data_IF_454045602500
#
_entry.id   IF_454045602500
#
_cell.length_a   1.000
_cell.length_b   1.000
_cell.length_c   1.000
_cell.angle_alpha   90.00
_cell.angle_beta   90.00
_cell.angle_gamma   90.00
#
_symmetry.space_group_name_H-M   'P 1'
#
loop_
_entity.id
_entity.type
_entity.pdbx_description
1 polymer ?
#
# COMPACT_ATOMS: atom_id res chain seq x y z
N UNK A 1 22.58 -40.99 -19.53
CA UNK A 1 22.45 -39.64 -20.01
C UNK A 1 20.53 -39.77 -18.57
N UNK A 2 20.89 -39.90 -17.80
CA UNK A 2 19.24 -40.28 -16.77
C UNK A 2 18.95 -39.01 -16.02
N UNK A 3 18.18 -38.33 -16.88
CA UNK A 3 17.61 -37.10 -16.27
C UNK A 3 16.85 -37.34 -14.91
N UNK A 4 17.53 -36.91 -13.87
CA UNK A 4 17.15 -36.56 -12.71
C UNK A 4 15.98 -35.02 -12.19
N UNK A 5 14.57 -35.81 -12.81
CA UNK A 5 13.38 -34.92 -12.43
C UNK A 5 13.36 -34.99 -11.04
N UNK A 6 13.35 -33.77 -10.48
CA UNK A 6 13.37 -33.38 -8.98
C UNK A 6 11.99 -32.95 -8.44
N UNK A 7 11.66 -34.02 -7.79
CA UNK A 7 9.89 -34.19 -7.78
C UNK A 7 9.99 -33.47 -5.80
N UNK A 8 11.40 -33.32 -5.18
CA UNK A 8 11.69 -33.34 -3.45
C UNK A 8 11.19 -31.77 -3.09
N UNK A 9 11.27 -30.80 -3.83
CA UNK A 9 11.32 -29.53 -3.21
C UNK A 9 9.99 -28.92 -3.01
N UNK A 10 8.94 -29.41 -3.98
CA UNK A 10 7.73 -29.06 -4.02
C UNK A 10 6.99 -30.05 -2.95
N UNK A 11 7.01 -30.83 -2.50
CA UNK A 11 6.69 -31.79 -1.33
C UNK A 11 7.17 -31.31 -0.06
N UNK A 12 8.39 -31.12 -0.04
CA UNK A 12 9.14 -30.35 1.67
C UNK A 12 8.57 -29.32 1.67
N UNK A 13 8.30 -28.31 0.62
CA UNK A 13 7.72 -26.63 1.02
C UNK A 13 5.82 -26.78 1.09
N UNK A 14 5.26 -28.20 0.70
CA UNK A 14 3.70 -28.56 1.08
C UNK A 14 4.12 -28.92 2.60
N UNK A 15 4.82 -29.88 2.86
CA UNK A 15 4.82 -30.02 4.64
C UNK A 15 5.27 -29.27 5.83
N UNK A 16 6.40 -28.93 5.23
CA UNK A 16 7.03 -27.75 5.95
C UNK A 16 5.51 -26.09 6.32
N UNK A 17 4.74 -26.13 4.93
CA UNK A 17 3.78 -25.11 5.23
C UNK A 17 2.30 -25.60 6.47
N UNK A 18 2.50 -27.08 6.21
CA UNK A 18 0.78 -27.26 6.76
C UNK A 18 1.17 -27.60 8.16
N UNK A 19 2.15 -27.41 8.60
CA UNK A 19 2.54 -27.29 10.12
C UNK A 19 2.12 -25.79 10.29
N UNK A 20 3.18 -25.02 9.89
CA UNK A 20 2.70 -23.89 9.80
C UNK A 20 1.95 -22.96 9.90
N UNK A 21 1.20 -22.95 8.74
CA UNK A 21 -0.57 -23.18 8.88
C UNK A 21 -1.52 -23.17 9.55
N UNK A 22 -1.45 -24.67 10.52
CA UNK A 22 -1.96 -24.99 11.53
C UNK A 22 -2.14 -24.62 12.78
N UNK A 23 -0.75 -23.95 13.20
CA UNK A 23 -0.16 -22.59 14.17
C UNK A 23 -0.58 -21.23 13.83
N UNK A 24 -0.45 -21.01 12.17
CA UNK A 24 -0.68 -19.41 12.50
C UNK A 24 -2.10 -19.28 11.96
N UNK A 25 -3.20 -20.63 12.09
CA UNK A 25 -4.62 -20.39 11.77
C UNK A 25 -5.46 -20.52 13.28
N UNK A 26 -4.19 -20.99 14.14
CA UNK A 26 -5.08 -20.57 15.54
C UNK A 26 -4.78 -19.26 16.35
N UNK A 27 -3.49 -18.67 16.08
CA UNK A 27 -3.41 -16.90 16.21
C UNK A 27 -4.00 -16.29 15.78
N UNK A 28 -4.02 -16.72 14.09
CA UNK A 28 -4.57 -15.80 12.95
C UNK A 28 -6.22 -15.66 13.70
N UNK A 29 -7.38 -16.74 14.31
CA UNK A 29 -8.12 -16.59 14.85
C UNK A 29 -8.31 -15.34 16.41
N UNK A 30 -7.41 -15.70 17.37
CA UNK A 30 -7.03 -14.68 18.17
C UNK A 30 -7.07 -13.10 17.59
N UNK A 31 -5.95 -13.49 17.44
CA UNK A 31 -5.86 -11.57 16.34
C UNK A 31 -6.90 -11.08 15.96
N UNK A 32 -7.47 -11.85 14.42
CA UNK A 32 -8.69 -11.50 14.78
C UNK A 32 -9.97 -10.98 15.32
N UNK A 33 -10.11 -11.82 16.05
CA UNK A 33 -11.26 -11.34 17.10
C UNK A 33 -10.96 -10.02 17.70
N UNK A 34 -9.53 -9.77 18.58
CA UNK A 34 -9.07 -8.52 18.89
C UNK A 34 -9.02 -7.11 18.39
N UNK A 35 -8.76 -8.04 16.57
CA UNK A 35 -8.53 -6.97 15.60
C UNK A 35 -10.45 -5.99 15.17
N UNK A 36 -11.28 -7.50 15.68
CA UNK A 36 -12.65 -6.86 14.70
C UNK A 36 -13.30 -6.21 16.01
N UNK A 37 -12.93 -6.16 17.20
CA UNK A 37 -13.27 -5.55 18.24
C UNK A 37 -12.85 -3.76 17.65
N UNK A 38 -11.60 -3.89 17.76
CA UNK A 38 -10.90 -2.64 17.96
C UNK A 38 -10.82 -2.02 17.17
N UNK A 39 -11.05 -2.32 15.83
CA UNK A 39 -11.38 -1.93 14.32
C UNK A 39 -12.60 -1.22 14.13
N UNK A 40 -13.25 -1.66 14.73
CA UNK A 40 -15.08 -1.77 15.18
C UNK A 40 -15.20 0.05 15.56
N UNK A 41 -14.32 -0.03 16.67
CA UNK A 41 -14.34 1.35 17.61
C UNK A 41 -13.92 2.29 16.50
N UNK A 42 -12.56 1.92 16.08
CA UNK A 42 -11.99 2.76 15.08
C UNK A 42 -12.66 3.08 13.69
N UNK A 43 -13.24 2.38 13.33
CA UNK A 43 -14.59 2.66 12.19
C UNK A 43 -15.20 3.61 12.67
N UNK A 44 -15.83 3.33 13.62
CA UNK A 44 -17.03 4.23 13.86
C UNK A 44 -16.85 5.70 14.08
N UNK A 45 -15.26 5.91 14.72
CA UNK A 45 -14.49 7.16 15.28
C UNK A 45 -14.74 7.89 14.03
N UNK A 46 -14.05 6.64 12.70
CA UNK A 46 -13.82 7.56 11.49
C UNK A 46 -14.65 7.82 10.75
N UNK A 47 -16.04 7.29 10.86
CA UNK A 47 -16.91 7.93 9.87
C UNK A 47 -17.46 8.86 10.25
N UNK A 48 -17.62 8.85 12.01
CA UNK A 48 -18.35 10.43 12.38
C UNK A 48 -17.77 11.19 11.53
N UNK A 49 -15.95 11.12 11.89
CA UNK A 49 -14.89 12.27 11.58
C UNK A 49 -15.01 12.26 9.93
N UNK A 50 -15.12 11.59 9.14
CA UNK A 50 -15.10 11.81 8.16
C UNK A 50 -16.60 12.36 7.32
N UNK A 51 -17.49 12.05 7.50
CA UNK A 51 -18.77 12.81 7.34
C UNK A 51 -19.02 14.13 7.84
N UNK A 52 -18.30 14.54 8.65
CA UNK A 52 -18.08 16.02 9.21
C UNK A 52 -17.03 16.73 8.42
N UNK A 53 -15.69 15.65 7.98
CA UNK A 53 -14.94 16.74 7.09
C UNK A 53 -15.15 16.78 5.71
N UNK A 54 -15.93 15.64 5.15
CA UNK A 54 -16.64 15.69 3.97
C UNK A 54 -17.15 16.76 3.22
N UNK A 55 -17.83 17.27 4.17
CA UNK A 55 -18.90 18.58 3.52
C UNK A 55 -17.68 19.86 3.21
N UNK A 56 -16.97 19.84 3.79
CA UNK A 56 -15.94 21.18 3.83
C UNK A 56 -14.81 20.87 2.61
N UNK A 57 -14.19 18.90 2.95
CA UNK A 57 -12.92 18.88 1.38
C UNK A 57 -13.44 18.58 0.32
N UNK A 58 -14.65 18.12 0.37
CA UNK A 58 -15.59 17.37 -1.07
C UNK A 58 -15.29 18.94 -2.36
N UNK A 59 -15.77 19.94 -1.59
CA UNK A 59 -15.99 21.41 -3.13
C UNK A 59 -14.18 21.06 -3.47
N UNK A 60 -13.24 21.73 -2.18
CA UNK A 60 -11.80 21.12 -2.48
C UNK A 60 -11.27 20.52 -4.03
N UNK A 61 -11.88 18.98 -3.73
CA UNK A 61 -11.73 17.91 -4.11
C UNK A 61 -12.04 17.72 -5.42
N UNK A 62 -13.46 18.33 -5.64
CA UNK A 62 -14.37 18.69 -6.90
C UNK A 62 -13.38 19.44 -7.64
N UNK A 63 -13.34 21.01 -7.49
CA UNK A 63 -12.55 21.98 -8.18
C UNK A 63 -10.41 20.73 -8.04
N UNK A 64 -10.41 20.36 -7.75
CA UNK A 64 -8.93 19.48 -8.27
C UNK A 64 -9.13 18.68 -9.38
N UNK A 65 -10.28 17.89 -9.29
CA UNK A 65 -11.15 17.26 -10.27
C UNK A 65 -11.65 17.51 -11.49
N UNK A 66 -11.57 18.76 -11.31
CA UNK A 66 -12.36 19.44 -12.47
C UNK A 66 -10.86 19.95 -13.34
N UNK A 67 -9.98 20.65 -12.74
CA UNK A 67 -8.71 21.25 -12.93
C UNK A 67 -7.89 19.64 -13.72
N UNK A 68 -7.79 18.63 -13.47
CA UNK A 68 -7.29 17.12 -13.83
C UNK A 68 -8.07 16.76 -14.95
N UNK A 69 -9.76 16.98 -14.66
CA UNK A 69 -10.45 16.85 -16.39
C UNK A 69 -10.38 17.31 -17.40
N UNK A 70 -9.53 19.11 -17.07
CA UNK A 70 -9.35 19.62 -18.04
C UNK A 70 -8.12 19.71 -18.78
N UNK A 71 -7.32 19.91 -17.54
CA UNK A 71 -5.95 19.24 -18.57
C UNK A 71 -5.94 17.75 -19.17
N UNK A 72 -6.52 16.66 -18.71
CA UNK A 72 -6.78 15.65 -19.42
C UNK A 72 -7.22 15.24 -20.71
N UNK A 73 -8.41 16.39 -20.90
CA UNK A 73 -9.37 16.80 -22.14
C UNK A 73 -7.94 17.41 -22.79
N UNK A 74 -7.86 18.39 -22.30
CA UNK A 74 -6.68 18.77 -23.11
C UNK A 74 -5.49 18.04 -24.28
N UNK A 75 -5.51 17.17 -23.32
CA UNK A 75 -3.86 15.89 -23.31
C UNK A 75 -4.43 14.74 -24.53
N UNK A 76 -6.16 14.75 -24.33
CA UNK A 76 -6.68 13.58 -25.44
C UNK A 76 -7.22 14.15 -26.68
N UNK A 77 -7.27 15.68 -26.62
CA UNK A 77 -7.81 16.48 -27.93
C UNK A 77 -6.64 16.65 -28.69
N UNK A 78 -5.48 16.27 -28.07
CA UNK A 78 -3.95 16.67 -28.69
C UNK A 78 -3.79 15.45 -28.78
N UNK A 79 -3.46 14.03 -28.10
CA UNK A 79 -2.94 12.98 -28.26
C UNK A 79 -3.10 11.95 -29.28
N UNK A 80 -1.66 11.48 -30.00
CA UNK A 80 -1.63 10.71 -30.84
C UNK A 80 -2.25 9.33 -30.13
N UNK A 81 -2.46 8.64 -31.60
CA UNK A 81 -3.43 7.40 -31.27
C UNK A 81 -2.36 6.14 -31.05
N UNK A 82 -0.89 6.27 -31.18
CA UNK A 82 -0.23 4.66 -31.27
C UNK A 82 0.28 4.34 -29.82
N UNK A 83 -0.41 4.18 -29.04
CA UNK A 83 -0.42 3.99 -27.38
C UNK A 83 -0.53 2.48 -27.40
N UNK A 84 0.88 1.55 -26.99
CA UNK A 84 0.18 0.12 -26.00
C UNK A 84 -1.01 -0.18 -25.17
N UNK A 85 -1.52 0.91 -24.55
CA UNK A 85 -2.52 0.86 -23.59
C UNK A 85 -4.04 0.78 -24.09
N UNK A 86 -3.90 0.99 -25.20
CA UNK A 86 -5.18 1.25 -26.09
C UNK A 86 -5.60 -0.27 -25.84
N UNK A 87 -5.49 -1.36 -25.88
CA UNK A 87 -5.36 -2.66 -25.81
C UNK A 87 -6.12 -2.72 -24.45
N UNK A 88 -5.85 -2.43 -23.46
CA UNK A 88 -6.25 -2.88 -22.25
C UNK A 88 -6.76 -2.04 -21.85
N UNK A 89 -7.30 -0.75 -22.43
CA UNK A 89 -8.72 0.24 -22.38
C UNK A 89 -9.54 -0.77 -23.04
N UNK A 90 -9.33 -1.25 -24.32
CA UNK A 90 -10.52 -1.63 -25.03
C UNK A 90 -10.86 -3.26 -23.72
N UNK A 91 -9.80 -4.03 -23.19
CA UNK A 91 -10.61 -4.52 -22.54
C UNK A 91 -11.30 -4.49 -21.10
N UNK A 92 -11.18 -3.68 -20.81
CA UNK A 92 -11.47 -2.68 -19.06
C UNK A 92 -13.03 -2.19 -20.16
N UNK A 93 -13.03 -1.98 -21.18
CA UNK A 93 -14.24 -1.07 -21.91
C UNK A 93 -15.43 -2.19 -22.02
N UNK A 94 -14.78 -3.77 -22.57
CA UNK A 94 -15.59 -4.71 -23.01
C UNK A 94 -15.92 -5.05 -21.66
N UNK A 95 -15.33 -4.91 -20.32
CA UNK A 95 -15.78 -5.10 -19.30
C UNK A 95 -16.69 -4.57 -18.08
N UNK A 96 -16.43 -3.14 -18.51
CA UNK A 96 -17.88 -1.99 -18.01
C UNK A 96 -18.91 -1.99 -18.26
N UNK A 97 -19.10 -2.83 -19.19
CA UNK A 97 -20.61 -3.30 -20.16
C UNK A 97 -21.31 -4.11 -19.59
N UNK A 98 -20.94 -4.90 -19.11
CA UNK A 98 -21.11 -6.63 -18.70
C UNK A 98 -21.30 -5.93 -17.33
N UNK A 99 -20.62 -5.15 -16.65
CA UNK A 99 -20.53 -5.19 -15.19
C UNK A 99 -21.77 -4.16 -15.06
N UNK A 100 -22.22 -3.09 -15.90
CA UNK A 100 -23.60 -2.62 -15.95
C UNK A 100 -24.49 -3.42 -16.40
N UNK A 101 -24.53 -4.15 -17.06
CA UNK A 101 -25.93 -4.89 -17.35
C UNK A 101 -25.96 -5.87 -15.86
N UNK A 102 -24.92 -6.46 -15.58
CA UNK A 102 -25.08 -7.32 -14.54
C UNK A 102 -25.71 -6.23 -13.29
N UNK A 103 -25.39 -5.18 -12.83
CA UNK A 103 -26.00 -3.76 -12.20
C UNK A 103 -27.54 -4.04 -11.93
N UNK A 104 -27.55 -3.80 -13.59
CA UNK A 104 -29.39 -3.43 -13.79
C UNK A 104 -29.73 -4.88 -13.74
N UNK A 105 -29.42 -6.18 -14.29
CA UNK A 105 -30.39 -7.01 -14.04
C UNK A 105 -30.60 -7.59 -12.92
N UNK A 106 -29.24 -7.19 -11.66
CA UNK A 106 -29.24 -8.21 -10.24
C UNK A 106 -29.58 -7.03 -9.28
N UNK A 107 -28.86 -5.89 -9.60
CA UNK A 107 -28.53 -4.76 -8.50
C UNK A 107 -27.22 -5.12 -7.65
N UNK A 108 -27.01 -4.50 -6.79
CA UNK A 108 -26.35 -4.06 -5.62
C UNK A 108 -26.18 -5.28 -4.70
N UNK A 109 -27.33 -5.52 -4.08
CA UNK A 109 -27.73 -6.83 -3.55
C UNK A 109 -26.90 -8.20 -4.15
N UNK A 110 -27.73 -8.24 -5.24
CA UNK A 110 -26.84 -9.89 -6.40
C UNK A 110 -25.49 -9.50 -6.17
N UNK A 111 -24.93 -8.12 -6.59
CA UNK A 111 -23.44 -8.03 -6.96
C UNK A 111 -22.63 -7.90 -5.88
N UNK A 112 -23.21 -7.75 -4.50
CA UNK A 112 -22.51 -7.81 -2.79
C UNK A 112 -22.30 -9.21 -2.53
N UNK A 113 -23.55 -10.30 -2.98
CA UNK A 113 -23.84 -11.20 -2.58
C UNK A 113 -22.89 -12.08 -3.52
N UNK A 114 -22.76 -11.85 -4.69
CA UNK A 114 -21.37 -12.72 -5.78
C UNK A 114 -20.54 -12.70 -5.50
N UNK A 115 -19.49 -11.37 -4.52
CA UNK A 115 -18.20 -10.94 -4.17
C UNK A 115 -18.54 -11.33 -2.72
N UNK A 116 -19.29 -11.90 -1.46
CA UNK A 116 -19.22 -12.39 -0.38
C UNK A 116 -18.59 -14.11 -0.98
N UNK A 117 -19.59 -14.61 -1.95
CA UNK A 117 -19.41 -16.07 -2.64
C UNK A 117 -18.28 -16.16 -3.03
N UNK A 118 -17.21 -15.38 -3.81
CA UNK A 118 -16.14 -15.30 -4.38
C UNK A 118 -15.13 -15.03 -3.18
N UNK A 119 -15.10 -14.30 -2.16
CA UNK A 119 -14.13 -14.22 -0.64
C UNK A 119 -14.51 -15.56 0.04
N UNK A 120 -15.30 -16.47 -0.05
CA UNK A 120 -15.51 -17.35 0.56
C UNK A 120 -15.01 -18.26 -0.08
N UNK A 121 -15.30 -18.61 -1.30
CA UNK A 121 -14.48 -19.60 -2.37
C UNK A 121 -13.39 -19.55 -2.42
N UNK A 122 -12.44 -18.33 -2.26
CA UNK A 122 -11.19 -17.82 -2.79
C UNK A 122 -10.64 -17.10 -1.94
N UNK A 123 -10.37 -16.98 -0.77
CA UNK A 123 -10.19 -16.35 0.23
C UNK A 123 -8.47 -15.64 0.19
N UNK A 124 -7.58 -16.55 -0.31
CA UNK A 124 -6.30 -16.03 -0.30
C UNK A 124 -6.09 -14.94 -1.62
N UNK A 125 -7.22 -15.29 -2.60
CA UNK A 125 -6.90 -14.19 -4.05
C UNK A 125 -7.83 -12.68 -3.62
N UNK A 126 -8.88 -12.77 -2.69
CA UNK A 126 -9.89 -11.87 -2.25
C UNK A 126 -8.68 -11.27 -1.36
N UNK A 127 -8.07 -11.74 -0.51
CA UNK A 127 -7.59 -10.76 0.72
C UNK A 127 -6.19 -9.80 0.08
N UNK A 128 -5.01 -10.84 -1.05
CA UNK A 128 -4.23 -10.51 -1.91
C UNK A 128 -4.68 -9.27 -2.78
N UNK A 129 -6.19 -8.96 -3.64
CA UNK A 129 -7.11 -8.06 -3.89
C UNK A 129 -6.97 -7.04 -3.03
N UNK A 130 -7.53 -7.34 -1.95
CA UNK A 130 -8.11 -6.08 -1.13
C UNK A 130 -7.01 -5.41 -0.63
N UNK A 131 -5.67 -5.87 -0.49
CA UNK A 131 -4.76 -5.45 0.30
C UNK A 131 -3.74 -5.06 -1.16
N UNK A 132 -4.13 -5.32 -2.35
CA UNK A 132 -3.63 -4.64 -3.47
C UNK A 132 -4.42 -3.09 -3.85
N UNK A 133 -5.76 -3.00 -3.92
CA UNK A 133 -6.74 -2.52 -3.79
C UNK A 133 -6.45 -1.21 -2.66
N UNK A 134 -6.06 -2.02 -1.81
CA UNK A 134 -6.30 -0.97 -0.55
C UNK A 134 -4.62 0.00 0.30
N UNK A 135 -3.79 -0.51 -0.77
CA UNK A 135 -2.52 0.10 -0.87
C UNK A 135 -2.60 1.20 -1.95
N UNK A 136 -2.94 1.03 -2.99
CA UNK A 136 -3.40 2.04 -4.25
C UNK A 136 -4.40 2.84 -3.66
N UNK A 137 -5.31 2.46 -3.23
CA UNK A 137 -6.14 3.71 -2.48
C UNK A 137 -5.37 4.52 -1.51
N UNK A 138 -5.41 3.74 -0.45
CA UNK A 138 -4.24 4.47 0.47
C UNK A 138 -3.46 5.33 0.18
N UNK A 139 -2.18 5.26 -0.82
CA UNK A 139 -1.17 5.83 -1.51
C UNK A 139 -1.91 6.72 -2.18
N UNK A 140 -2.52 7.02 -2.59
CA UNK A 140 -3.60 8.43 -3.37
C UNK A 140 -4.32 9.02 -2.13
N UNK A 141 -4.88 8.44 -1.45
CA UNK A 141 -5.03 9.59 -0.11
C UNK A 141 -3.86 9.91 0.76
N UNK A 142 -2.69 9.58 0.64
CA UNK A 142 -1.39 9.64 1.26
C UNK A 142 -1.23 11.07 0.85
N UNK A 143 -1.07 10.84 -1.00
CA UNK A 143 -0.49 11.40 -1.70
C UNK A 143 -1.68 12.93 -1.82
N UNK A 144 -2.55 12.60 -1.58
CA UNK A 144 -3.90 14.01 -1.66
C UNK A 144 -3.67 14.50 -0.31
N UNK A 145 -3.31 14.21 0.77
CA UNK A 145 -2.61 14.69 2.35
C UNK A 145 -1.54 15.43 2.28
N UNK A 146 -0.70 14.91 2.04
CA UNK A 146 0.76 15.65 1.65
C UNK A 146 0.21 16.81 0.68
N UNK A 147 -0.28 16.61 -0.77
CA UNK A 147 -0.77 17.89 -1.43
C UNK A 147 -1.13 18.98 -0.51
N UNK A 148 -1.60 18.96 0.45
CA UNK A 148 -2.33 20.00 1.16
C UNK A 148 -1.20 20.80 2.27
N UNK A 149 -0.06 20.42 2.34
CA UNK A 149 0.62 20.99 3.48
C UNK A 149 1.69 21.74 2.48
N UNK A 150 1.87 21.63 1.25
CA UNK A 150 2.77 22.53 0.58
C UNK A 150 2.17 24.10 -0.08
N UNK A 151 0.68 23.97 -0.11
CA UNK A 151 0.08 24.90 -0.92
C UNK A 151 -0.09 26.14 0.53
N UNK A 152 0.71 26.58 1.12
CA UNK A 152 1.01 27.73 2.38
C UNK A 152 2.05 27.78 2.96
N UNK A 153 2.90 28.32 2.21
CA UNK A 153 4.58 29.06 2.75
C UNK A 153 5.49 29.19 1.93
N UNK A 154 5.13 29.99 0.43
CA UNK A 154 6.45 30.35 -0.51
C UNK A 154 5.76 31.35 -0.90
N UNK A 155 5.22 32.86 -0.26
CA UNK A 155 5.49 33.77 -1.34
C UNK A 155 5.73 35.35 0.16
N UNK A 156 6.84 34.93 0.75
CA UNK A 156 7.71 36.22 0.90
C UNK A 156 8.90 36.74 0.10
N UNK A 157 8.92 37.35 -0.36
CA UNK A 157 10.31 38.34 -0.83
C UNK A 157 10.87 38.40 0.13
N UNK A 158 11.97 37.76 0.76
CA UNK A 158 12.99 38.46 1.25
C UNK A 158 14.02 38.28 0.90
N UNK A 159 15.03 39.07 0.24
CA UNK A 159 16.12 39.37 -0.23
C UNK A 159 17.32 39.72 1.06
N UNK A 160 17.81 38.58 0.95
CA UNK A 160 18.75 38.29 2.69
C UNK A 160 20.04 37.26 2.17
N UNK A 161 21.35 37.95 0.73
CA UNK A 161 22.43 37.15 0.93
C UNK A 161 23.07 36.66 2.35
N UNK A 162 23.41 35.53 2.08
CA UNK A 162 24.99 34.89 2.69
C UNK A 162 24.88 33.32 2.23
N UNK A 163 25.80 32.27 2.43
CA UNK A 163 26.55 32.40 1.57
C UNK A 163 26.59 30.84 1.58
N UNK A 164 27.00 29.68 0.83
CA UNK A 164 27.06 28.63 0.36
C UNK A 164 28.12 27.18 1.61
N UNK A 165 27.84 26.96 2.63
CA UNK A 165 28.43 25.98 3.61
C UNK A 165 28.31 24.31 2.46
N UNK A 166 29.36 24.17 1.76
CA UNK A 166 29.30 22.79 1.38
C UNK A 166 29.33 21.57 2.36
N UNK A 167 28.48 20.65 2.48
CA UNK A 167 28.04 19.47 3.54
C UNK A 167 29.38 18.89 3.75
N UNK A 168 29.94 18.90 5.38
CA UNK A 168 30.74 18.22 5.44
C UNK A 168 31.04 16.69 4.98
N UNK A 169 32.02 15.98 4.47
CA UNK A 169 32.36 14.58 4.50
C UNK A 169 31.71 13.49 5.96
N UNK A 170 31.39 12.27 4.97
CA UNK A 170 31.08 11.70 5.93
C UNK A 170 31.86 10.88 7.03
N UNK A 171 31.53 10.19 8.50
CA UNK A 171 31.80 9.63 9.13
C UNK A 171 32.91 8.67 8.61
N UNK A 172 33.95 8.36 8.52
CA UNK A 172 34.66 7.24 7.89
C UNK A 172 34.88 5.94 9.81
N UNK A 173 34.02 5.05 9.14
CA UNK A 173 33.77 4.11 10.34
C UNK A 173 34.94 2.99 10.05
N UNK A 174 36.02 3.86 11.01
CA UNK A 174 37.36 3.09 12.04
C UNK A 174 36.99 1.69 12.08
N UNK A 175 37.70 0.78 12.11
CA UNK A 175 37.20 -0.60 12.61
C UNK A 175 37.78 -0.80 14.18
N UNK A 176 37.21 -0.81 15.03
CA UNK A 176 37.73 -1.05 16.05
C UNK A 176 38.57 -2.31 16.76
N UNK A 177 39.93 -2.01 16.43
CA UNK A 177 40.93 -3.44 16.92
C UNK A 177 41.01 -3.42 18.12
N UNK A 178 40.14 -4.35 18.95
CA UNK A 178 40.21 -4.17 20.06
C UNK A 178 41.25 -5.66 20.37
N UNK A 179 42.09 -4.71 21.30
CA UNK A 179 43.34 -5.39 21.60
C UNK A 179 43.23 -6.26 23.20
N UNK A 180 43.52 -7.56 23.51
CA UNK A 180 42.87 -7.99 24.44
C UNK A 180 44.24 -7.83 25.70
N UNK A 181 43.50 -7.11 26.37
CA UNK A 181 44.48 -6.58 27.96
C UNK A 181 44.61 -8.12 28.70
N UNK A 182 45.98 -8.36 28.17
CA UNK A 182 46.46 -9.35 29.48
C UNK A 182 46.75 -9.14 30.51
N UNK A 183 45.72 -9.83 31.48
CA UNK A 183 45.73 -10.01 32.70
C UNK A 183 47.22 -10.67 33.20
N UNK A 184 48.14 -9.78 34.20
CA UNK A 184 49.27 -9.62 34.91
C UNK A 184 48.81 -10.15 36.20
N UNK A 185 49.00 -11.45 36.76
CA UNK A 185 49.04 -11.80 38.25
C UNK A 185 49.58 -11.17 38.75
N UNK A 186 49.11 -11.12 40.04
CA UNK A 186 49.75 -10.73 41.14
C UNK A 186 50.08 -11.47 42.10
N UNK A 187 51.85 -11.56 41.49
CA UNK A 187 52.88 -12.61 42.68
C UNK A 187 53.01 -11.89 43.89
N UNK A 188 52.34 -11.76 45.19
CA UNK A 188 52.29 -10.61 46.34
C UNK A 188 52.84 -12.05 46.95
N UNK A 189 54.40 -12.15 47.57
CA UNK A 189 55.13 -13.06 48.22
C UNK A 189 55.81 -11.82 49.78
N UNK A 190 54.95 -11.36 50.53
CA UNK A 190 55.96 -11.97 52.10
C UNK A 190 54.89 -11.43 53.03
#
# INVERSE_FOLDING_TARGET
MSEQTTPSTVDRAKEATADTTRTAKEQARQVGAEIRTQTGQAAHQLRGRVRDEAESQTRRAAQSLRQWADDLSGMTESGKPDSPVHGVLQQVAGTGHRAADYLEDRGLTGATNDLQNFARRRPGLFLAGALAAGFLVGRVAKAGADAGADAGTDATTGSGSAPLNPPTAFPETTPVTTYPTSVRPDEDLR
#
